data_IF_488818022880
#
_entry.id   IF_488818022880
#
_cell.length_a   1.000
_cell.length_b   1.000
_cell.length_c   1.000
_cell.angle_alpha   90.00
_cell.angle_beta   90.00
_cell.angle_gamma   90.00
#
_symmetry.space_group_name_H-M   'P 1'
#
loop_
_entity.id
_entity.type
_entity.pdbx_description
1 polymer ?
#
# COMPACT_ATOMS: atom_id res chain seq x y z
N UNK A 1 9.93 32.10 11.10
CA UNK A 1 9.10 31.30 10.21
C UNK A 1 8.53 32.69 9.26
N UNK A 2 8.79 32.33 7.80
CA UNK A 2 8.37 32.30 6.79
C UNK A 2 6.87 32.26 6.03
N UNK A 3 6.17 33.29 5.66
CA UNK A 3 4.72 32.83 5.17
C UNK A 3 5.48 31.82 3.68
N UNK A 4 4.87 30.32 3.80
CA UNK A 4 4.69 29.58 2.42
C UNK A 4 3.90 29.69 1.94
N UNK A 5 2.34 29.89 2.15
CA UNK A 5 1.52 29.73 1.35
C UNK A 5 0.11 29.90 2.33
N UNK A 6 -1.20 30.59 1.14
CA UNK A 6 -2.56 30.12 1.91
C UNK A 6 -3.08 29.03 1.69
N UNK A 7 -4.00 28.79 2.69
CA UNK A 7 -5.12 27.40 2.34
C UNK A 7 -5.90 28.13 2.77
N UNK A 8 -6.85 28.74 1.86
CA UNK A 8 -8.30 29.20 2.18
C UNK A 8 -8.14 30.59 2.93
N UNK A 9 -8.72 30.36 4.20
CA UNK A 9 -8.82 31.35 5.51
C UNK A 9 -7.55 31.14 6.57
N UNK A 10 -6.62 29.45 6.23
CA UNK A 10 -5.68 29.82 6.96
C UNK A 10 -4.70 30.00 6.16
N UNK A 11 -3.41 30.18 6.89
CA UNK A 11 -2.03 30.37 6.34
C UNK A 11 -0.94 29.46 7.27
N UNK A 12 -0.17 29.36 6.51
CA UNK A 12 0.95 28.23 6.62
C UNK A 12 2.33 28.58 6.79
N UNK A 13 2.58 28.90 7.87
CA UNK A 13 4.09 29.64 7.90
C UNK A 13 5.12 28.61 8.17
N UNK A 14 6.24 28.00 7.61
CA UNK A 14 7.25 27.43 8.00
C UNK A 14 9.20 28.07 8.28
N UNK A 15 9.89 27.08 9.20
CA UNK A 15 10.73 27.58 9.20
C UNK A 15 11.77 26.50 9.38
N UNK A 16 13.16 26.19 8.82
CA UNK A 16 14.02 24.83 9.06
C UNK A 16 14.82 25.32 10.29
N UNK A 17 14.90 24.29 11.40
CA UNK A 17 15.70 24.42 12.24
C UNK A 17 16.70 23.58 12.22
N UNK A 18 17.59 24.03 12.58
CA UNK A 18 19.51 23.01 12.05
C UNK A 18 20.26 23.23 13.13
N UNK A 19 21.02 21.88 14.13
CA UNK A 19 21.63 21.76 14.93
C UNK A 19 23.15 21.28 13.88
N UNK A 20 24.47 22.36 15.31
CA UNK A 20 25.39 22.05 15.06
C UNK A 20 25.92 20.35 14.99
N UNK A 21 24.82 20.05 16.61
CA UNK A 21 25.16 18.80 16.71
C UNK A 21 24.01 17.91 17.04
N UNK A 22 23.61 16.72 16.89
CA UNK A 22 22.45 15.87 17.36
C UNK A 22 21.46 16.26 18.36
N UNK A 23 19.98 17.11 18.19
CA UNK A 23 19.29 17.14 19.33
C UNK A 23 18.81 16.10 19.88
N UNK A 24 18.66 15.15 20.99
CA UNK A 24 18.10 14.25 21.41
C UNK A 24 16.69 14.30 22.13
N UNK A 25 16.15 16.11 22.56
CA UNK A 25 14.96 16.27 22.18
C UNK A 25 15.03 17.91 21.58
N UNK A 26 14.00 18.17 21.11
CA UNK A 26 13.76 19.65 21.11
C UNK A 26 12.53 20.07 21.43
N UNK A 27 12.09 21.26 22.46
CA UNK A 27 11.34 21.22 22.53
C UNK A 27 10.90 23.06 22.43
N UNK A 28 9.40 23.38 22.15
CA UNK A 28 9.41 24.23 21.43
C UNK A 28 7.94 24.85 21.39
N UNK A 29 7.76 26.22 21.36
CA UNK A 29 6.21 26.87 21.84
C UNK A 29 6.28 27.92 19.97
N UNK A 30 5.43 28.30 19.85
CA UNK A 30 5.20 29.48 18.81
C UNK A 30 4.66 31.05 19.32
N UNK A 31 5.60 31.82 19.00
CA UNK A 31 4.95 32.91 19.26
C UNK A 31 4.54 33.96 17.89
N UNK A 32 2.99 34.28 18.06
CA UNK A 32 2.24 34.71 16.91
C UNK A 32 2.06 36.24 17.94
N UNK A 33 2.19 37.07 17.25
CA UNK A 33 2.32 38.59 16.92
C UNK A 33 0.96 39.15 15.70
N UNK A 34 0.04 39.41 16.54
CA UNK A 34 -1.05 39.66 15.09
C UNK A 34 -0.45 41.78 14.35
N UNK A 35 -1.00 41.55 13.52
CA UNK A 35 -1.00 42.96 12.94
C UNK A 35 -1.33 44.30 13.39
N UNK A 36 -1.64 44.29 14.59
CA UNK A 36 -2.20 45.27 15.95
C UNK A 36 -1.25 45.33 17.18
N UNK A 37 0.06 44.52 16.84
CA UNK A 37 1.04 44.17 18.01
C UNK A 37 0.87 43.40 18.97
N UNK A 38 -0.62 42.97 19.30
CA UNK A 38 -1.01 41.74 20.23
C UNK A 38 0.11 40.62 20.07
N UNK A 39 0.66 40.19 21.23
CA UNK A 39 1.36 39.27 21.31
C UNK A 39 0.91 38.13 21.84
N UNK A 40 0.66 36.42 21.63
CA UNK A 40 0.15 35.13 21.76
C UNK A 40 1.20 34.24 22.09
N UNK A 41 1.00 33.36 22.89
CA UNK A 41 2.35 31.97 22.27
C UNK A 41 1.49 31.04 22.19
N UNK A 42 1.18 29.93 21.95
CA UNK A 42 1.08 28.74 21.16
C UNK A 42 1.97 27.80 22.00
N UNK A 43 1.21 26.89 22.59
CA UNK A 43 1.84 25.35 23.06
C UNK A 43 1.23 23.98 23.12
N UNK A 44 1.51 23.03 23.81
CA UNK A 44 0.62 22.09 23.69
C UNK A 44 -0.68 22.02 24.09
N UNK A 45 -0.84 22.98 25.28
CA UNK A 45 -2.30 23.13 25.96
C UNK A 45 -2.61 24.44 25.37
N UNK A 46 -2.63 24.49 24.59
CA UNK A 46 -3.17 25.78 22.99
C UNK A 46 -2.52 27.15 23.39
N UNK A 47 -3.10 28.36 23.13
CA UNK A 47 -3.11 29.77 23.12
C UNK A 47 -3.28 30.43 24.65
N UNK A 48 -1.94 30.94 24.98
CA UNK A 48 -1.91 31.42 26.52
C UNK A 48 -1.30 33.03 25.86
N UNK A 49 -1.60 33.89 26.91
CA UNK A 49 -1.20 34.85 27.10
C UNK A 49 0.27 34.94 27.47
N UNK A 50 1.33 34.41 28.77
CA UNK A 50 2.54 34.97 28.77
C UNK A 50 3.67 34.06 28.13
N UNK A 51 4.50 34.47 28.02
CA UNK A 51 5.63 33.55 27.75
C UNK A 51 5.63 32.14 28.16
N UNK A 52 5.42 30.83 28.08
CA UNK A 52 4.81 29.68 28.40
C UNK A 52 6.33 28.96 29.03
N UNK A 53 6.52 28.74 30.08
CA UNK A 53 7.54 28.01 31.09
C UNK A 53 7.19 26.21 31.33
N UNK A 54 6.30 25.95 30.64
CA UNK A 54 5.49 24.83 30.32
C UNK A 54 4.72 24.54 29.40
N UNK A 55 4.66 22.51 29.47
CA UNK A 55 3.84 22.51 28.25
C UNK A 55 4.17 22.54 26.79
N UNK A 56 5.51 22.66 26.32
CA UNK A 56 5.93 22.93 25.40
C UNK A 56 5.49 21.93 24.34
N UNK A 57 5.05 21.98 23.15
CA UNK A 57 5.63 20.95 22.28
C UNK A 57 6.90 20.12 22.34
N UNK A 58 6.93 19.05 22.02
CA UNK A 58 8.06 18.23 22.17
C UNK A 58 8.12 17.30 20.94
N UNK A 59 9.00 17.28 20.53
CA UNK A 59 9.81 16.41 19.10
C UNK A 59 11.32 15.63 20.08
N UNK A 60 10.48 14.36 19.87
CA UNK A 60 11.71 13.66 21.10
C UNK A 60 12.93 12.92 19.86
N UNK A 61 13.96 12.31 20.02
CA UNK A 61 14.88 11.92 19.46
C UNK A 61 15.07 12.56 17.87
N UNK A 62 14.77 13.83 17.94
CA UNK A 62 15.15 15.04 16.86
C UNK A 62 16.30 14.50 16.19
N UNK A 63 17.28 14.12 16.01
CA UNK A 63 18.14 13.17 15.65
C UNK A 63 18.32 11.96 15.15
N UNK A 64 17.35 11.01 14.76
CA UNK A 64 16.67 9.80 14.26
C UNK A 64 17.00 10.17 13.18
N UNK A 65 15.64 11.19 12.99
CA UNK A 65 15.19 11.73 11.38
C UNK A 65 16.29 12.48 10.49
N UNK A 66 17.28 11.47 9.99
CA UNK A 66 18.48 11.46 9.24
C UNK A 66 18.05 11.76 7.94
N UNK A 67 18.42 12.33 6.67
CA UNK A 67 17.92 12.31 5.24
C UNK A 67 18.20 10.07 5.11
N UNK A 68 18.56 9.82 5.59
CA UNK A 68 18.85 8.38 5.07
C UNK A 68 17.84 7.56 5.19
N UNK A 69 16.83 8.12 6.42
CA UNK A 69 14.77 7.52 6.01
C UNK A 69 13.90 7.74 5.40
N UNK A 70 14.32 8.74 4.39
CA UNK A 70 13.62 9.29 3.64
C UNK A 70 12.75 8.22 2.27
N UNK A 71 11.58 7.70 2.12
CA UNK A 71 11.37 7.71 0.53
C UNK A 71 12.56 7.52 -0.55
N UNK A 72 12.60 6.35 -0.93
CA UNK A 72 13.66 6.59 -2.01
C UNK A 72 13.35 7.60 -3.27
N UNK A 73 14.14 8.27 -3.66
CA UNK A 73 13.46 9.28 -4.71
C UNK A 73 13.23 9.03 -5.95
N UNK A 74 13.18 7.73 -6.18
CA UNK A 74 12.38 7.29 -7.18
C UNK A 74 10.87 7.31 -6.97
N UNK A 75 10.60 6.69 -5.78
CA UNK A 75 9.08 6.68 -5.16
C UNK A 75 8.32 7.71 -5.36
N UNK A 76 8.84 8.98 -5.47
CA UNK A 76 8.18 10.02 -5.21
C UNK A 76 7.72 10.57 -6.39
N UNK A 77 6.30 10.61 -6.75
CA UNK A 77 5.84 10.77 -7.44
C UNK A 77 5.45 9.81 -8.93
N UNK A 78 6.14 9.03 -8.46
CA UNK A 78 5.74 7.52 -9.51
C UNK A 78 4.39 7.18 -9.88
N UNK A 79 4.53 6.91 -10.82
CA UNK A 79 3.16 6.54 -11.41
C UNK A 79 3.44 4.63 -11.19
N UNK A 80 2.01 4.27 -10.27
CA UNK A 80 1.86 2.89 -9.85
C UNK A 80 0.96 2.24 -11.08
N UNK A 81 0.85 0.59 -11.10
CA UNK A 81 -0.05 0.39 -11.77
C UNK A 81 -0.25 -0.91 -11.05
N UNK A 82 -1.35 -0.84 -10.57
CA UNK A 82 -1.70 -2.28 -9.63
C UNK A 82 -2.13 -3.25 -10.58
N UNK A 83 -2.21 -4.44 -10.35
CA UNK A 83 -2.32 -5.72 -11.20
C UNK A 83 -2.78 -6.88 -10.31
N UNK A 84 -4.24 -7.13 -10.39
CA UNK A 84 -4.91 -8.28 -9.54
C UNK A 84 -4.25 -9.50 -11.11
N UNK A 85 -3.41 -10.46 -10.56
CA UNK A 85 -2.79 -11.19 -11.67
C UNK A 85 -3.45 -11.93 -12.32
N UNK A 86 -4.65 -12.72 -11.84
CA UNK A 86 -5.55 -14.20 -11.58
C UNK A 86 -6.42 -13.26 -12.98
N UNK A 87 -6.76 -11.65 -12.97
CA UNK A 87 -7.86 -11.04 -13.59
C UNK A 87 -7.50 -10.38 -14.79
N UNK A 88 -5.54 -10.24 -14.81
CA UNK A 88 -4.89 -9.15 -15.65
C UNK A 88 -5.09 -9.50 -17.25
N UNK A 89 -4.13 -10.86 -17.37
CA UNK A 89 -4.39 -11.53 -18.87
C UNK A 89 -3.91 -12.81 -18.85
N UNK A 90 -4.39 -13.78 -19.71
CA UNK A 90 -3.83 -14.99 -19.86
C UNK A 90 -2.67 -15.32 -20.46
N UNK A 91 -1.84 -16.15 -19.76
CA UNK A 91 -0.06 -15.63 -20.36
C UNK A 91 -0.18 -17.48 -20.78
N UNK A 92 0.76 -18.12 -20.60
CA UNK A 92 0.87 -19.60 -20.61
C UNK A 92 -0.04 -19.98 -20.17
N UNK A 93 -0.87 -20.91 -21.52
CA UNK A 93 -2.07 -21.92 -20.65
C UNK A 93 -1.83 -23.01 -19.71
N UNK A 94 -0.48 -23.47 -19.72
CA UNK A 94 0.06 -24.63 -18.95
C UNK A 94 -0.18 -24.15 -17.43
N UNK A 95 -0.51 -22.71 -17.05
CA UNK A 95 -0.29 -22.53 -15.94
C UNK A 95 -2.01 -22.41 -15.15
N UNK A 96 -2.96 -22.33 -16.44
CA UNK A 96 -4.35 -22.01 -16.06
C UNK A 96 -4.65 -23.50 -15.01
N UNK A 97 -5.46 -23.05 -13.71
CA UNK A 97 -6.21 -23.80 -13.60
C UNK A 97 -7.21 -24.87 -13.95
N UNK A 98 -7.26 -26.36 -14.17
CA UNK A 98 -8.42 -27.18 -15.26
C UNK A 98 -9.71 -26.70 -15.13
N UNK A 99 -10.33 -26.15 -13.52
CA UNK A 99 -11.59 -25.78 -13.73
C UNK A 99 -11.88 -24.69 -14.09
N UNK A 100 -10.90 -23.50 -14.90
CA UNK A 100 -10.90 -21.96 -15.14
C UNK A 100 -11.90 -22.05 -15.62
N UNK A 101 -13.10 -20.70 -15.46
CA UNK A 101 -14.23 -20.21 -16.01
C UNK A 101 -13.78 -19.38 -17.55
N UNK A 102 -14.72 -19.37 -18.27
CA UNK A 102 -14.59 -18.43 -19.33
C UNK A 102 -13.54 -17.22 -19.19
N UNK A 103 -12.73 -16.65 -19.77
CA UNK A 103 -12.82 -15.08 -19.33
C UNK A 103 -13.67 -13.96 -19.78
N UNK A 104 -13.44 -13.49 -18.35
CA UNK A 104 -14.36 -12.14 -18.53
C UNK A 104 -16.06 -12.91 -17.83
N UNK A 105 -16.32 -13.96 -17.65
CA UNK A 105 -17.06 -14.45 -16.51
C UNK A 105 -17.28 -13.45 -15.55
N UNK A 106 -18.21 -13.80 -14.84
CA UNK A 106 -19.04 -13.20 -13.59
C UNK A 106 -17.59 -13.54 -12.52
N UNK A 107 -16.81 -12.21 -12.03
CA UNK A 107 -16.44 -12.98 -10.54
C UNK A 107 -16.78 -13.06 -9.38
N UNK A 108 -16.14 -14.35 -8.90
CA UNK A 108 -16.60 -15.12 -7.65
C UNK A 108 -15.28 -14.68 -6.63
N UNK A 109 -15.09 -15.13 -5.33
CA UNK A 109 -14.82 -15.24 -4.21
C UNK A 109 -13.66 -16.71 -4.79
N UNK A 110 -14.60 -17.73 -5.13
CA UNK A 110 -13.74 -18.58 -5.80
C UNK A 110 -13.29 -19.21 -6.96
N UNK A 111 -14.03 -18.49 -8.01
CA UNK A 111 -13.02 -18.69 -9.64
C UNK A 111 -12.34 -18.31 -10.00
N UNK A 112 -11.29 -18.95 -10.64
CA UNK A 112 -10.35 -18.89 -11.56
C UNK A 112 -10.50 -18.75 -12.94
N UNK A 113 -9.97 -17.48 -13.70
CA UNK A 113 -10.17 -16.92 -15.12
C UNK A 113 -8.57 -17.29 -15.41
N UNK A 114 -7.47 -17.55 -15.18
CA UNK A 114 -6.05 -18.02 -15.70
C UNK A 114 -5.40 -16.85 -16.13
N UNK A 115 -5.26 -16.14 -15.39
CA UNK A 115 -4.65 -14.95 -15.56
C UNK A 115 -3.28 -15.32 -14.70
N UNK A 116 -2.10 -14.29 -15.52
CA UNK A 116 -0.86 -15.43 -14.81
C UNK A 116 0.53 -14.28 -15.04
N UNK A 117 1.79 -14.43 -14.78
CA UNK A 117 2.87 -13.98 -14.77
C UNK A 117 3.32 -13.70 -16.29
N UNK A 118 3.00 -14.57 -17.35
CA UNK A 118 3.12 -14.52 -18.83
C UNK A 118 2.23 -13.68 -19.38
N UNK A 119 1.50 -13.37 -19.29
CA UNK A 119 0.18 -12.44 -19.53
C UNK A 119 1.06 -10.69 -18.79
N UNK A 120 1.21 -10.60 -17.58
CA UNK A 120 1.53 -9.28 -17.42
C UNK A 120 2.99 -9.13 -18.09
N UNK A 121 3.86 -10.06 -18.22
CA UNK A 121 5.16 -10.07 -19.61
C UNK A 121 4.73 -9.60 -20.61
N UNK A 122 3.82 -9.97 -21.08
CA UNK A 122 3.14 -9.70 -22.45
C UNK A 122 2.61 -8.01 -22.78
N UNK A 123 2.29 -7.60 -21.48
CA UNK A 123 1.19 -6.53 -21.51
C UNK A 123 2.45 -5.27 -21.27
N UNK A 124 3.82 -5.45 -20.75
CA UNK A 124 4.51 -4.21 -20.72
C UNK A 124 5.09 -3.42 -21.41
N UNK A 125 4.59 -3.44 -22.54
CA UNK A 125 4.60 -2.45 -23.96
C UNK A 125 3.10 -1.67 -23.62
N UNK A 126 2.20 -1.94 -23.43
CA UNK A 126 1.02 -1.05 -22.87
C UNK A 126 1.46 -0.82 -21.80
N UNK A 127 1.56 -0.89 -20.82
CA UNK A 127 1.97 -0.65 -19.87
C UNK A 127 3.03 0.61 -19.66
N UNK A 128 4.29 0.70 -20.38
CA UNK A 128 5.23 1.69 -20.85
C UNK A 128 4.46 2.83 -21.67
N UNK A 129 3.69 2.22 -22.48
CA UNK A 129 2.71 3.51 -23.63
C UNK A 129 1.61 3.96 -22.34
N UNK A 130 1.17 3.64 -21.65
CA UNK A 130 0.60 4.22 -20.66
C UNK A 130 1.19 4.88 -19.50
N UNK A 131 2.50 5.18 -19.64
CA UNK A 131 3.61 5.63 -18.64
C UNK A 131 3.38 5.14 -16.93
N UNK A 132 3.56 3.97 -17.09
CA UNK A 132 3.29 2.87 -16.22
C UNK A 132 4.84 2.92 -15.43
N UNK A 133 5.29 3.50 -14.19
CA UNK A 133 7.14 3.37 -13.67
C UNK A 133 7.10 2.13 -13.27
N UNK A 134 6.12 2.17 -12.36
CA UNK A 134 5.98 0.74 -11.00
C UNK A 134 4.79 -0.10 -11.00
N UNK A 135 5.02 -1.01 -11.13
CA UNK A 135 3.67 -2.68 -11.18
C UNK A 135 3.72 -2.85 -10.00
N UNK A 136 2.61 -2.56 -8.85
CA UNK A 136 1.93 -3.42 -7.67
C UNK A 136 1.48 -4.55 -8.24
N UNK A 137 2.06 -5.80 -7.62
CA UNK A 137 1.60 -7.12 -8.06
C UNK A 137 0.94 -7.42 -6.70
N UNK A 138 -0.48 -7.28 -6.77
CA UNK A 138 -1.47 -8.38 -5.67
C UNK A 138 -0.82 -9.54 -5.13
N UNK A 139 -1.15 -10.38 -4.41
CA UNK A 139 0.04 -11.72 -3.97
C UNK A 139 0.58 -12.51 -5.21
N UNK A 140 1.48 -12.96 -5.39
CA UNK A 140 1.78 -14.30 -6.46
C UNK A 140 2.39 -15.49 -5.41
N UNK A 141 2.57 -15.36 -4.29
CA UNK A 141 2.50 -16.47 -4.05
C UNK A 141 2.11 -18.01 -3.73
N UNK A 142 2.21 -19.46 -3.54
CA UNK A 142 2.03 -20.47 -3.61
C UNK A 142 0.29 -20.17 -2.38
N UNK A 143 -0.89 -20.33 -2.82
CA UNK A 143 -2.17 -20.68 -1.87
C UNK A 143 -3.40 -21.00 -2.98
N UNK A 144 -4.30 -21.57 -2.25
CA UNK A 144 -5.57 -22.12 -2.49
C UNK A 144 -6.28 -21.23 -3.51
N UNK A 145 -6.23 -20.42 -3.33
CA UNK A 145 -7.48 -18.90 -2.99
C UNK A 145 -7.07 -18.47 -4.69
N UNK A 146 -8.06 -17.94 -5.59
CA UNK A 146 -7.68 -17.11 -6.64
C UNK A 146 -7.04 -15.38 -6.14
N UNK A 147 -7.08 -15.02 -4.99
CA UNK A 147 -6.24 -13.92 -4.68
C UNK A 147 -5.41 -14.01 -4.10
N UNK A 148 -4.74 -14.98 -3.42
CA UNK A 148 -3.33 -15.42 -2.69
C UNK A 148 -3.03 -14.89 -1.61
N UNK A 149 -4.07 -14.12 -1.20
CA UNK A 149 -3.92 -14.01 0.95
C UNK A 149 -3.71 -14.63 2.01
N UNK A 150 -4.29 -16.24 1.47
CA UNK A 150 -4.09 -17.25 2.37
C UNK A 150 -2.71 -17.70 2.10
N UNK A 151 -1.39 -17.59 1.68
CA UNK A 151 -0.68 -17.81 1.60
C UNK A 151 0.45 -18.96 2.40
N UNK A 152 0.33 -20.37 1.21
CA UNK A 152 0.81 -21.33 1.99
C UNK A 152 2.63 -21.90 1.76
N UNK A 153 3.30 -20.78 0.76
CA UNK A 153 4.17 -21.03 0.63
C UNK A 153 5.21 -19.58 -0.27
N UNK A 154 5.63 -19.40 0.75
CA UNK A 154 5.85 -17.77 0.61
C UNK A 154 7.47 -17.67 -0.79
N UNK A 155 8.23 -18.77 -0.19
CA UNK A 155 9.69 -19.28 -1.45
C UNK A 155 8.97 -19.60 -2.69
N UNK A 156 7.78 -19.74 -3.07
CA UNK A 156 7.00 -19.79 -4.15
C UNK A 156 6.21 -19.05 -5.02
N UNK A 157 6.25 -18.70 -6.15
CA UNK A 157 5.44 -18.13 -6.70
C UNK A 157 4.37 -19.44 -7.22
N UNK A 158 3.17 -19.47 -7.26
CA UNK A 158 1.80 -19.95 -7.59
C UNK A 158 1.74 -20.32 -8.64
N UNK A 159 1.62 -22.01 -8.76
CA UNK A 159 1.61 -22.95 -10.03
C UNK A 159 0.36 -21.99 -10.73
N UNK A 160 -0.64 -21.56 -10.48
CA UNK A 160 -1.39 -21.35 -11.76
C UNK A 160 -0.60 -19.60 -12.38
N UNK A 161 -0.02 -18.66 -11.50
CA UNK A 161 0.89 -17.93 -12.13
C UNK A 161 1.75 -18.10 -12.62
N UNK A 162 2.57 -19.13 -12.80
CA UNK A 162 4.01 -19.64 -13.59
C UNK A 162 4.94 -20.27 -11.89
N UNK A 163 5.90 -20.26 -12.16
CA UNK A 163 6.98 -20.64 -11.46
C UNK A 163 7.95 -19.37 -10.76
N UNK A 164 9.02 -19.48 -9.58
CA UNK A 164 10.05 -18.45 -9.39
C UNK A 164 10.44 -17.92 -10.64
N UNK A 165 11.05 -18.32 -11.50
CA UNK A 165 11.58 -17.99 -12.68
C UNK A 165 10.76 -17.04 -13.43
N UNK A 166 9.58 -17.45 -13.80
CA UNK A 166 8.47 -16.35 -14.45
C UNK A 166 8.62 -14.70 -13.85
N UNK A 167 8.24 -15.11 -12.50
CA UNK A 167 8.24 -13.62 -11.49
C UNK A 167 9.80 -12.80 -12.02
N UNK A 168 11.09 -13.41 -12.13
CA UNK A 168 12.40 -13.50 -12.32
C UNK A 168 12.59 -12.20 -13.80
N UNK A 169 12.09 -13.17 -14.50
CA UNK A 169 11.75 -12.80 -16.50
C UNK A 169 11.12 -11.79 -16.33
N UNK A 170 10.23 -11.52 -15.48
CA UNK A 170 9.15 -10.23 -15.64
C UNK A 170 9.81 -9.66 -15.34
N UNK A 171 10.33 -9.22 -13.84
CA UNK A 171 10.88 -8.48 -13.23
C UNK A 171 12.37 -7.67 -14.36
N UNK A 172 13.22 -8.36 -14.66
CA UNK A 172 13.94 -8.38 -15.50
C UNK A 172 13.60 -7.60 -17.06
N UNK A 173 12.12 -7.93 -17.22
CA UNK A 173 11.82 -7.37 -18.85
C UNK A 173 11.40 -6.14 -18.55
N UNK A 174 10.60 -5.84 -17.22
CA UNK A 174 9.94 -5.04 -16.56
C UNK A 174 11.43 -3.62 -16.70
N UNK A 175 12.58 -3.98 -16.23
CA UNK A 175 13.76 -2.89 -15.67
C UNK A 175 13.73 -2.16 -17.08
N UNK A 176 14.04 -3.52 -17.98
CA UNK A 176 14.19 -2.39 -19.44
C UNK A 176 13.40 -1.97 -19.93
N UNK A 177 12.13 -1.61 -19.16
CA UNK A 177 11.49 -0.80 -19.97
C UNK A 177 11.41 0.43 -18.79
N UNK A 178 12.13 0.21 -17.99
CA UNK A 178 12.26 1.19 -16.90
C UNK A 178 10.65 1.10 -15.85
N UNK A 179 10.58 0.24 -15.34
CA UNK A 179 9.28 -0.45 -15.18
C UNK A 179 10.07 -1.12 -14.16
N UNK A 180 9.13 -0.34 -13.03
CA UNK A 180 10.08 -1.53 -11.41
C UNK A 180 8.53 -2.11 -10.79
N UNK A 181 8.89 -3.00 -10.08
CA UNK A 181 8.26 -4.17 -9.53
C UNK A 181 8.72 -3.87 -8.20
N UNK A 182 7.26 -4.11 -7.05
CA UNK A 182 7.07 -4.22 -5.54
C UNK A 182 5.77 -5.53 -5.76
N UNK A 183 6.33 -6.47 -4.95
CA UNK A 183 5.05 -7.13 -4.28
C UNK A 183 4.06 -6.90 -2.86
N UNK A 184 3.63 -8.10 -3.03
CA UNK A 184 2.45 -8.15 -1.92
C UNK A 184 3.31 -9.06 -0.57
N UNK A 185 3.34 -8.19 0.72
CA UNK A 185 3.71 -9.05 1.46
C UNK A 185 2.66 -9.26 2.51
N UNK A 186 2.38 -10.00 2.53
CA UNK A 186 0.45 -11.00 3.44
C UNK A 186 1.47 -11.54 4.91
N UNK A 187 1.81 -10.45 5.90
CA UNK A 187 2.36 -11.50 7.09
C UNK A 187 1.79 -11.35 8.35
N UNK A 188 0.60 -10.83 8.12
CA UNK A 188 -0.75 -10.59 9.34
C UNK A 188 -0.99 -12.17 9.32
N UNK A 189 -1.01 -12.73 8.79
CA UNK A 189 -1.87 -14.35 8.66
C UNK A 189 -1.32 -15.36 7.30
N UNK A 190 -1.52 -16.34 7.41
CA UNK A 190 -1.42 -17.76 6.42
C UNK A 190 -2.50 -18.27 6.12
N UNK A 191 -2.61 -18.94 4.93
CA UNK A 191 -2.77 -19.97 4.89
C UNK A 191 -3.08 -21.36 6.04
N UNK A 192 -3.97 -22.36 6.28
CA UNK A 192 -4.20 -23.22 7.04
C UNK A 192 -3.07 -24.13 6.66
N UNK A 193 -2.93 -24.29 5.13
CA UNK A 193 -1.68 -25.20 4.46
C UNK A 193 -0.63 -24.96 4.89
N UNK A 194 -0.29 -23.58 4.93
CA UNK A 194 1.30 -23.23 5.53
C UNK A 194 1.70 -24.30 6.22
N UNK A 195 3.05 -24.58 6.48
CA UNK A 195 3.88 -25.67 6.88
C UNK A 195 3.76 -25.85 8.26
N UNK A 196 4.48 -24.55 9.19
CA UNK A 196 3.86 -24.62 10.31
C UNK A 196 1.96 -24.62 11.22
N UNK A 197 1.61 -23.95 10.23
CA UNK A 197 0.18 -24.17 10.47
C UNK A 197 -0.65 -26.20 10.71
N UNK A 198 0.08 -26.51 9.30
CA UNK A 198 -0.23 -27.84 9.53
C UNK A 198 0.12 -28.69 10.29
N UNK A 199 1.90 -28.65 10.74
CA UNK A 199 2.56 -29.19 11.85
C UNK A 199 1.02 -29.09 12.74
N UNK A 200 1.12 -27.68 13.56
CA UNK A 200 -0.08 -27.55 14.55
C UNK A 200 -0.87 -28.31 14.47
N UNK A 201 -1.68 -27.83 13.49
CA UNK A 201 -3.03 -28.96 12.86
C UNK A 201 -2.64 -30.66 13.02
N UNK A 202 -1.58 -31.13 12.94
CA UNK A 202 -1.17 -32.68 13.03
C UNK A 202 -0.56 -32.83 14.34
N UNK A 203 -0.17 -32.07 14.70
CA UNK A 203 1.07 -32.78 16.22
C UNK A 203 0.59 -32.05 17.26
N UNK A 204 -0.67 -30.54 17.14
CA UNK A 204 -1.54 -30.44 18.25
C UNK A 204 -0.53 -29.99 19.20
N UNK A 205 -0.46 -29.94 20.88
CA UNK A 205 0.19 -29.41 21.44
C UNK A 205 1.86 -29.82 21.38
N UNK A 206 1.86 -30.93 21.06
CA UNK A 206 3.49 -31.60 20.25
C UNK A 206 4.55 -30.41 19.34
N UNK A 207 3.21 -29.75 18.82
CA UNK A 207 3.93 -28.70 17.56
C UNK A 207 5.06 -27.87 18.18
N UNK A 208 6.11 -27.95 17.75
CA UNK A 208 7.25 -26.77 17.86
C UNK A 208 6.80 -25.30 17.61
N UNK A 209 5.47 -25.36 16.77
CA UNK A 209 5.13 -24.30 15.88
C UNK A 209 3.75 -23.25 16.40
N UNK A 210 3.81 -24.12 17.61
CA UNK A 210 2.36 -23.51 18.68
C UNK A 210 2.51 -21.83 19.22
N UNK A 211 3.71 -21.12 19.22
CA UNK A 211 3.97 -19.95 19.46
C UNK A 211 4.23 -19.32 17.98
N UNK A 212 3.72 -19.59 16.94
CA UNK A 212 3.81 -18.82 15.79
C UNK A 212 2.46 -18.19 15.48
N UNK A 213 1.39 -18.64 16.17
CA UNK A 213 0.08 -18.45 16.09
C UNK A 213 -0.40 -18.36 17.16
N UNK A 214 -1.67 -17.53 17.68
CA UNK A 214 -2.09 -16.99 18.71
C UNK A 214 -3.43 -17.81 18.70
N UNK A 215 -3.55 -19.18 19.86
CA UNK A 215 -3.68 -20.24 19.94
C UNK A 215 -5.22 -19.68 21.06
N UNK A 216 -6.16 -20.41 21.21
CA UNK A 216 -7.41 -19.99 22.00
C UNK A 216 -7.49 -21.24 22.70
N UNK A 217 -7.60 -22.20 21.93
CA UNK A 217 -8.17 -23.96 22.98
C UNK A 217 -7.46 -24.64 22.05
N UNK A 218 -7.29 -25.81 22.38
CA UNK A 218 -6.73 -27.24 21.82
C UNK A 218 -7.81 -28.26 21.87
N UNK A 219 -8.16 -28.97 21.34
CA UNK A 219 -7.53 -29.09 19.65
C UNK A 219 -7.61 -28.35 19.17
N UNK A 220 -6.64 -27.84 18.59
CA UNK A 220 -6.86 -26.86 17.36
C UNK A 220 -7.05 -27.71 16.00
N UNK A 221 -8.46 -26.92 15.69
CA UNK A 221 -9.19 -27.24 14.52
C UNK A 221 -9.64 -25.93 13.55
N UNK A 222 -9.84 -26.20 12.27
CA UNK A 222 -9.62 -25.26 11.30
C UNK A 222 -11.48 -24.41 11.88
N UNK A 223 -11.19 -23.64 12.82
CA UNK A 223 -12.26 -23.40 13.53
C UNK A 223 -11.87 -22.08 14.29
N UNK A 224 -12.94 -20.86 13.67
CA UNK A 224 -11.98 -19.31 14.08
C UNK A 224 -12.34 -19.04 15.60
N UNK A 225 -13.00 -20.04 16.44
CA UNK A 225 -12.61 -20.05 18.09
C UNK A 225 -11.44 -20.71 18.64
N UNK A 226 -10.65 -21.49 18.09
CA UNK A 226 -9.79 -22.74 18.33
C UNK A 226 -8.48 -21.68 17.59
N UNK A 227 -8.59 -20.44 17.27
CA UNK A 227 -6.89 -19.02 17.29
C UNK A 227 -7.63 -17.66 16.89
N UNK A 228 -6.79 -16.93 16.28
CA UNK A 228 -6.97 -15.77 16.03
C UNK A 228 -7.20 -16.08 14.57
N UNK A 229 -7.78 -15.68 13.80
CA UNK A 229 -7.84 -15.13 12.63
C UNK A 229 -7.93 -13.81 11.97
N UNK A 230 -8.05 -13.88 10.48
CA UNK A 230 -8.33 -12.75 10.28
C UNK A 230 -9.59 -12.28 9.65
N UNK A 231 -10.10 -11.25 10.27
CA UNK A 231 -11.84 -10.85 10.15
C UNK A 231 -12.76 -11.96 10.63
N UNK A 232 -11.98 -13.45 11.16
CA UNK A 232 -13.19 -14.62 11.48
C UNK A 232 -12.84 -15.26 10.93
N UNK A 233 -12.12 -15.62 9.44
CA UNK A 233 -11.66 -16.25 8.58
C UNK A 233 -10.85 -17.12 9.13
N UNK A 234 -11.28 -18.58 9.20
CA UNK A 234 -10.52 -19.78 10.22
C UNK A 234 -9.53 -19.83 8.95
N UNK A 235 -9.43 -20.02 7.79
CA UNK A 235 -8.71 -20.63 6.51
C UNK A 235 -7.41 -19.42 6.55
N UNK A 236 -7.58 -18.49 7.47
CA UNK A 236 -6.32 -17.17 7.81
C UNK A 236 -5.93 -17.24 9.33
N UNK A 237 -5.16 -17.98 9.42
CA UNK A 237 -4.93 -17.77 10.82
C UNK A 237 -3.31 -17.19 10.79
N UNK A 238 -4.07 -15.88 12.07
CA UNK A 238 -3.28 -15.09 12.40
C UNK A 238 -1.72 -15.30 13.03
N UNK A 239 -0.74 -14.87 12.72
CA UNK A 239 0.51 -15.16 12.76
C UNK A 239 1.26 -14.28 14.01
N UNK A 240 1.68 -14.67 15.19
CA UNK A 240 2.17 -13.82 16.30
C UNK A 240 3.64 -13.23 15.45
N UNK A 241 3.47 -11.81 15.09
CA UNK A 241 4.47 -11.23 15.01
C UNK A 241 5.36 -10.78 15.60
N UNK A 242 4.66 -10.93 16.54
CA UNK A 242 6.59 -10.83 18.12
C UNK A 242 6.64 -11.53 18.28
N UNK A 243 6.47 -13.13 17.67
CA UNK A 243 7.42 -14.06 17.91
C UNK A 243 8.61 -13.57 16.82
N UNK A 244 10.26 -14.26 17.23
CA UNK A 244 11.43 -13.78 16.87
C UNK A 244 11.72 -14.65 15.54
N UNK A 245 11.36 -15.97 15.71
CA UNK A 245 11.41 -17.10 14.87
C UNK A 245 10.67 -16.84 13.83
N UNK A 246 9.12 -16.45 13.59
CA UNK A 246 8.36 -15.87 12.53
C UNK A 246 8.96 -14.71 12.19
N UNK A 247 9.70 -13.47 12.62
CA UNK A 247 10.26 -12.36 12.18
C UNK A 247 11.85 -12.67 11.59
N UNK A 248 11.97 -13.55 11.48
CA UNK A 248 13.20 -14.28 11.38
C UNK A 248 13.29 -15.03 9.39
N UNK A 249 12.37 -15.65 9.94
CA UNK A 249 11.50 -16.56 8.50
C UNK A 249 11.22 -15.71 7.44
N UNK A 250 9.90 -14.46 7.65
CA UNK A 250 10.03 -13.48 6.79
C UNK A 250 10.53 -12.69 6.30
N UNK A 251 11.48 -12.17 7.42
CA UNK A 251 12.57 -11.47 6.65
C UNK A 251 13.92 -12.36 6.15
N UNK A 252 13.71 -13.53 6.08
CA UNK A 252 14.21 -14.47 4.92
C UNK A 252 13.83 -13.86 3.76
N UNK A 253 12.42 -14.27 3.81
CA UNK A 253 11.59 -14.41 2.58
C UNK A 253 11.58 -13.15 2.04
N UNK A 254 11.61 -11.69 2.66
CA UNK A 254 12.00 -10.19 2.10
C UNK A 254 13.42 -10.35 1.25
N UNK A 255 14.02 -10.85 2.13
CA UNK A 255 15.55 -10.91 1.44
C UNK A 255 15.41 -11.76 0.16
N UNK A 256 15.32 -12.99 0.23
CA UNK A 256 15.10 -13.98 -0.86
C UNK A 256 14.27 -13.29 -2.42
N UNK A 257 13.44 -12.50 -2.68
CA UNK A 257 13.13 -12.19 -3.35
C UNK A 257 13.44 -11.01 -4.06
N UNK A 258 14.25 -10.21 -2.88
CA UNK A 258 14.55 -8.69 -3.01
C UNK A 258 16.36 -9.36 -4.13
N UNK A 259 17.04 -10.34 -3.45
CA UNK A 259 18.28 -11.02 -4.20
C UNK A 259 18.14 -11.96 -5.23
N UNK A 260 16.74 -12.63 -5.42
CA UNK A 260 16.50 -13.68 -6.54
C UNK A 260 16.54 -13.43 -7.74
N UNK A 261 15.15 -12.06 -7.38
CA UNK A 261 14.29 -11.39 -8.18
C UNK A 261 14.51 -10.14 -8.89
N UNK A 262 15.32 -9.49 -8.07
CA UNK A 262 15.59 -7.81 -7.65
C UNK A 262 14.37 -7.19 -7.77
N UNK A 263 12.96 -7.54 -7.16
CA UNK A 263 11.89 -6.48 -6.32
C UNK A 263 12.83 -4.91 -6.16
N UNK A 264 11.78 -4.35 -6.69
CA UNK A 264 11.77 -2.75 -6.50
C UNK A 264 11.56 -2.44 -4.83
N UNK A 265 10.63 -3.48 -4.27
CA UNK A 265 10.56 -2.93 -2.66
C UNK A 265 8.82 -3.81 -2.63
N UNK A 266 8.08 -3.34 -1.30
CA UNK A 266 6.79 -4.22 -0.86
C UNK A 266 5.96 -3.62 -0.39
N UNK A 267 4.26 -4.10 -1.13
CA UNK A 267 3.59 -3.21 0.03
C UNK A 267 3.02 -4.39 1.39
N UNK A 268 3.07 -3.82 2.45
CA UNK A 268 2.84 -4.94 3.43
C UNK A 268 1.15 -4.82 3.92
N UNK A 269 0.62 -6.05 3.82
CA UNK A 269 -0.94 -6.00 4.06
C UNK A 269 -1.23 -5.77 5.67
N UNK A 270 -2.18 -5.38 5.60
CA UNK A 270 -2.84 -5.17 7.25
C UNK A 270 -1.76 -4.55 7.98
N UNK A 271 -1.04 -3.66 7.89
CA UNK A 271 0.46 -3.41 8.53
C UNK A 271 0.03 -2.79 9.72
N UNK A 272 -1.18 -2.62 10.20
CA UNK A 272 -1.44 -1.88 11.57
C UNK A 272 -1.67 -2.95 12.32
N UNK A 273 -1.69 -4.55 12.08
CA UNK A 273 -1.75 -5.82 13.26
C UNK A 273 -0.82 -6.36 12.87
N UNK A 274 0.59 -5.63 12.32
CA UNK A 274 1.96 -6.46 12.77
C UNK A 274 2.39 -5.63 13.64
N UNK A 275 3.53 -6.94 14.49
CA UNK A 275 4.52 -6.03 15.41
C UNK A 275 5.23 -5.17 15.61
N UNK A 276 5.26 -3.76 16.26
CA UNK A 276 5.98 -2.48 15.92
C UNK A 276 7.21 -2.62 15.63
N UNK A 277 7.72 -3.80 16.70
CA UNK A 277 9.32 -3.84 16.97
C UNK A 277 9.77 -4.65 15.04
N UNK A 278 8.55 -5.82 14.58
CA UNK A 278 8.75 -6.30 13.85
C UNK A 278 8.82 -5.46 12.27
N UNK A 279 8.28 -4.57 12.42
CA UNK A 279 7.92 -3.21 11.53
C UNK A 279 9.01 -2.71 11.23
N UNK A 280 10.31 -1.99 12.22
CA UNK A 280 11.02 -1.88 12.81
C UNK A 280 12.57 -2.50 11.93
N UNK A 281 12.46 -4.05 12.54
CA UNK A 281 13.08 -5.13 11.69
C UNK A 281 13.58 -4.69 10.21
N UNK A 282 11.93 -4.89 9.89
CA UNK A 282 12.13 -4.79 8.20
C UNK A 282 12.63 -3.99 7.56
N UNK A 283 12.39 -2.66 7.80
CA UNK A 283 12.96 -1.43 7.21
C UNK A 283 14.74 -1.81 7.60
N UNK A 284 14.86 -1.69 8.46
CA UNK A 284 16.40 -1.59 8.93
C UNK A 284 16.57 -2.58 8.14
N UNK A 285 16.47 -4.05 8.03
CA UNK A 285 16.70 -5.32 7.65
C UNK A 285 16.72 -4.89 6.07
N UNK A 286 16.31 -4.32 5.22
CA UNK A 286 15.78 -4.21 3.52
C UNK A 286 16.54 -3.06 3.63
N UNK A 287 16.29 -1.77 4.00
CA UNK A 287 17.50 -0.87 4.08
C UNK A 287 18.71 -0.85 4.04
N UNK A 288 19.40 -1.61 4.26
CA UNK A 288 20.57 -2.10 4.25
C UNK A 288 21.13 -3.15 3.34
N UNK A 289 20.33 -3.98 3.05
CA UNK A 289 20.30 -4.74 2.16
C UNK A 289 20.41 -3.55 0.60
N UNK A 290 19.43 -2.77 0.29
CA UNK A 290 18.94 -1.83 -0.52
C UNK A 290 18.18 -0.84 -0.22
N UNK A 291 18.97 0.28 -0.32
CA UNK A 291 18.63 1.59 -0.09
C UNK A 291 17.48 2.10 -1.02
N UNK A 292 17.20 1.75 -1.98
CA UNK A 292 16.40 2.22 -3.12
C UNK A 292 14.75 1.04 -3.17
N UNK A 293 15.03 0.10 -2.38
CA UNK A 293 13.59 -0.67 -1.51
C UNK A 293 12.40 0.13 -1.40
N UNK A 294 11.54 -0.08 -1.78
CA UNK A 294 9.93 1.33 -1.28
C UNK A 294 9.17 0.39 -0.47
N UNK A 295 8.83 0.67 0.72
CA UNK A 295 8.51 0.14 1.83
C UNK A 295 6.81 0.64 1.69
N UNK A 296 5.87 0.44 1.33
CA UNK A 296 4.24 0.69 1.45
C UNK A 296 3.50 -0.13 2.04
N UNK A 297 3.07 0.77 3.12
CA UNK A 297 1.88 0.03 4.08
C UNK A 297 0.70 0.18 3.92
N UNK A 298 -0.14 -0.73 4.17
CA UNK A 298 -1.79 -0.98 3.86
C UNK A 298 -1.87 -0.34 5.48
N UNK A 299 -2.98 0.95 5.10
CA UNK A 299 -3.53 1.36 6.62
C UNK A 299 -4.95 1.96 6.13
N UNK A 300 -6.01 1.90 6.88
CA UNK A 300 -6.89 2.63 6.37
C UNK A 300 -7.05 4.10 7.39
N UNK A 301 -5.79 4.33 8.48
CA UNK A 301 -5.83 5.46 9.35
C UNK A 301 -4.91 6.18 8.47
N UNK A 302 -4.78 7.37 9.25
CA UNK A 302 -3.89 8.00 8.64
C UNK A 302 -2.56 8.04 8.72
N UNK A 303 -2.03 6.76 9.41
CA UNK A 303 -0.16 6.51 8.97
C UNK A 303 0.31 7.09 9.62
N UNK A 304 0.23 8.18 10.24
CA UNK A 304 1.22 8.90 11.45
C UNK A 304 2.41 8.29 11.78
N UNK A 305 2.15 7.09 12.14
CA UNK A 305 2.74 5.96 13.26
C UNK A 305 3.87 5.93 12.37
N UNK A 306 3.51 5.23 10.93
CA UNK A 306 4.42 4.43 9.88
C UNK A 306 5.04 5.18 9.34
N UNK A 307 4.25 6.96 9.09
CA UNK A 307 5.47 7.44 8.38
C UNK A 307 6.30 8.91 9.14
N UNK A 308 7.25 8.18 10.51
CA UNK A 308 8.00 8.53 11.00
C UNK A 308 9.41 8.60 10.67
N UNK A 309 9.44 8.07 9.63
CA UNK A 309 11.03 7.82 8.56
C UNK A 309 11.64 6.98 9.19
N UNK A 310 10.56 5.87 10.41
CA UNK A 310 11.80 4.67 11.08
C UNK A 310 10.74 3.34 10.73
N UNK A 311 9.53 3.40 10.13
CA UNK A 311 9.09 2.35 9.49
C UNK A 311 8.16 2.45 8.13
N UNK A 312 7.83 2.61 7.80
CA UNK A 312 7.12 3.12 6.02
C UNK A 312 7.75 4.27 5.56
N UNK A 313 7.60 3.96 3.99
CA UNK A 313 8.53 4.78 3.38
C UNK A 313 6.74 5.63 2.70
N UNK A 314 5.80 4.85 3.06
CA UNK A 314 4.88 5.51 2.31
C UNK A 314 3.67 4.45 2.61
N UNK A 315 2.53 5.27 2.82
CA UNK A 315 1.10 4.53 2.98
C UNK A 315 0.14 4.75 1.42
N UNK A 316 -0.91 3.20 1.81
CA UNK A 316 -2.24 3.22 1.22
C UNK A 316 -3.12 4.93 1.52
N UNK A 317 -2.99 5.60 0.79
CA UNK A 317 -4.00 7.05 1.26
C UNK A 317 -4.91 6.97 1.37
N UNK A 318 -5.91 6.41 1.77
CA UNK A 318 -6.77 5.89 1.93
C UNK A 318 -7.95 7.64 2.48
N UNK A 319 -6.98 8.17 2.79
CA UNK A 319 -7.30 9.41 3.60
C UNK A 319 -7.72 11.03 2.52
N UNK A 320 -6.90 10.66 1.51
CA UNK A 320 -7.00 11.30 0.23
C UNK A 320 -8.19 10.14 -0.36
N UNK A 321 -8.01 9.28 -0.82
CA UNK A 321 -8.88 8.53 -1.20
C UNK A 321 -10.57 9.15 -1.00
N UNK A 322 -10.94 8.97 0.23
CA UNK A 322 -12.14 9.36 0.95
C UNK A 322 -12.57 10.76 0.55
N UNK A 323 -11.68 11.71 0.38
CA UNK A 323 -11.79 12.99 0.32
C UNK A 323 -12.25 13.09 -0.96
N UNK A 324 -11.90 12.50 -2.11
CA UNK A 324 -12.06 12.32 -3.78
C UNK A 324 -13.42 11.48 -3.31
N UNK A 325 -14.33 10.69 -2.76
CA UNK A 325 -15.50 10.16 -2.57
C UNK A 325 -16.12 10.96 -2.37
N UNK A 326 -15.93 11.43 -1.57
CA UNK A 326 -16.69 12.54 -0.23
C UNK A 326 -17.25 14.04 -1.67
N UNK A 327 -16.15 14.12 -2.26
CA UNK A 327 -16.43 15.42 -3.78
C UNK A 327 -16.41 15.28 -4.91
N UNK A 328 -16.02 14.14 -5.34
CA UNK A 328 -16.44 13.61 -6.53
C UNK A 328 -17.83 12.66 -6.91
N UNK A 329 -17.75 11.85 -6.04
CA UNK A 329 -18.74 10.71 -6.24
C UNK A 329 -19.84 10.98 -5.52
N UNK A 330 -19.91 11.08 -4.10
CA UNK A 330 -21.18 11.60 -3.29
C UNK A 330 -21.33 12.83 -3.51
N UNK A 331 -20.62 13.64 -3.62
CA UNK A 331 -21.00 15.03 -3.33
C UNK A 331 -21.35 15.98 -2.16
N UNK A 332 -20.96 14.85 -1.04
CA UNK A 332 -21.27 15.35 0.18
C UNK A 332 -20.80 16.56 0.56
N UNK A 333 -19.36 17.02 0.22
CA UNK A 333 -18.61 18.37 0.78
C UNK A 333 -18.73 19.01 -0.48
N UNK A 334 -18.11 20.41 -0.38
CA UNK A 334 -18.11 21.75 -1.12
C UNK A 334 -16.51 21.58 -1.22
N UNK A 335 -16.36 22.41 -2.34
CA UNK A 335 -15.07 22.91 -2.86
C UNK A 335 -13.73 23.42 -1.90
N UNK A 336 -14.33 23.96 -0.73
CA UNK A 336 -13.74 24.65 0.12
C UNK A 336 -13.42 23.80 1.44
N UNK A 337 -14.27 22.39 1.36
CA UNK A 337 -14.17 21.77 2.80
C UNK A 337 -12.98 20.59 2.45
N UNK A 338 -13.42 20.25 0.45
CA UNK A 338 -12.40 19.56 -0.05
C UNK A 338 -10.97 20.04 -0.06
N UNK A 339 -10.70 21.25 -0.70
CA UNK A 339 -9.58 21.77 -0.41
C UNK A 339 -9.10 21.39 0.96
N UNK A 340 -9.63 22.44 1.86
CA UNK A 340 -9.50 21.99 3.27
C UNK A 340 -8.48 20.55 4.12
N UNK A 341 -9.33 19.78 3.47
CA UNK A 341 -9.04 18.07 3.73
C UNK A 341 -7.44 17.85 3.40
N UNK A 342 -7.25 18.15 1.84
CA UNK A 342 -6.25 17.48 1.01
C UNK A 342 -5.21 19.08 1.36
N UNK A 343 -5.12 19.81 2.14
CA UNK A 343 -4.28 20.73 2.75
C UNK A 343 -3.82 20.42 4.41
N UNK A 344 -4.82 19.96 4.77
CA UNK A 344 -4.47 18.83 6.09
C UNK A 344 -3.90 18.11 5.83
N UNK A 345 -4.11 17.18 4.87
CA UNK A 345 -3.39 15.83 4.63
C UNK A 345 -1.65 16.26 4.22
N UNK A 346 -2.01 17.22 3.51
CA UNK A 346 0.09 17.62 3.17
C UNK A 346 0.28 18.05 4.26
N UNK A 347 -0.31 18.71 5.32
CA UNK A 347 0.59 19.48 6.34
C UNK A 347 1.26 18.17 7.23
N UNK A 348 0.47 17.57 7.56
CA UNK A 348 0.90 16.01 8.47
C UNK A 348 2.33 15.94 8.00
N UNK A 349 2.81 15.49 7.12
CA UNK A 349 4.27 14.48 6.91
C UNK A 349 5.22 15.82 6.05
N UNK A 350 6.58 15.77 6.05
CA UNK A 350 6.95 16.08 5.55
C UNK A 350 7.12 16.34 3.88
N UNK A 351 7.57 16.96 3.23
CA UNK A 351 7.30 17.17 1.41
C UNK A 351 7.85 15.59 0.77
N UNK A 352 8.85 15.45 1.21
CA UNK A 352 9.11 13.26 0.56
C UNK A 352 8.44 12.89 0.64
N UNK A 353 8.08 12.91 1.91
CA UNK A 353 6.93 11.58 2.60
C UNK A 353 5.38 11.94 1.87
N UNK A 354 5.02 13.53 1.29
CA UNK A 354 3.85 13.50 0.86
C UNK A 354 4.01 12.87 -0.79
N UNK A 355 5.41 13.27 -0.81
CA UNK A 355 5.52 13.05 -2.32
C UNK A 355 5.62 11.45 -2.93
N UNK A 356 6.01 10.71 -1.85
CA UNK A 356 6.12 9.31 -2.13
C UNK A 356 5.04 8.66 -1.49
N UNK A 357 3.11 9.33 -1.36
CA UNK A 357 2.24 8.60 -0.79
C UNK A 357 1.33 7.99 -2.23
N UNK A 358 1.34 6.64 -1.86
CA UNK A 358 0.41 6.04 -2.72
C UNK A 358 -1.13 6.11 -3.03
N UNK A 359 -1.23 7.29 -3.70
CA UNK A 359 -3.10 8.29 -4.28
C UNK A 359 -3.51 7.13 -5.54
N UNK A 360 -4.55 6.22 -4.32
CA UNK A 360 -5.24 5.44 -5.28
C UNK A 360 -6.84 6.29 -5.23
N UNK A 361 -7.59 6.21 -5.87
CA UNK A 361 -9.06 6.19 -6.56
C UNK A 361 -9.54 4.90 -5.80
N UNK A 362 -9.04 3.93 -6.61
CA UNK A 362 -9.55 2.76 -6.22
C UNK A 362 -8.73 1.34 -5.86
N UNK A 363 -9.05 0.25 -5.49
CA UNK A 363 -8.13 -0.87 -5.21
C UNK A 363 -9.00 -1.98 -5.38
N UNK A 364 -8.09 -3.43 -5.58
CA UNK A 364 -8.99 -4.92 -5.35
C UNK A 364 -9.75 -4.58 -4.06
N UNK A 365 -9.34 -4.08 -3.23
CA UNK A 365 -10.82 -4.15 -2.09
C UNK A 365 -11.52 -3.03 -2.02
N UNK A 366 -12.04 -2.31 -2.68
CA UNK A 366 -12.87 -1.32 -3.28
C UNK A 366 -13.84 -1.38 -4.24
N UNK A 367 -14.91 -0.38 -4.04
CA UNK A 367 -15.81 -0.46 -5.35
C UNK A 367 -14.47 0.45 -5.98
N UNK A 368 -14.94 -0.09 -7.86
CA UNK A 368 -14.43 0.73 -9.08
C UNK A 368 -14.97 2.21 -8.30
N UNK A 369 -13.89 3.20 -8.87
CA UNK A 369 -14.41 4.41 -8.71
C UNK A 369 -15.30 5.29 -9.41
N UNK A 370 -15.40 4.81 -11.16
CA UNK A 370 -16.42 5.11 -11.99
C UNK A 370 -17.95 4.46 -11.41
N UNK A 371 -18.32 3.72 -10.34
CA UNK A 371 -18.90 3.33 -9.78
C UNK A 371 -19.42 3.97 -8.69
N UNK A 372 -18.41 4.29 -8.19
CA UNK A 372 -18.87 5.00 -7.00
C UNK A 372 -19.05 6.75 -7.45
N UNK A 373 -18.76 7.06 -8.51
CA UNK A 373 -19.53 8.36 -9.36
C UNK A 373 -20.57 7.95 -9.90
N UNK A 374 -21.54 6.95 -10.15
CA UNK A 374 -22.54 6.34 -10.38
C UNK A 374 -22.60 6.42 -11.94
N UNK A 375 -20.88 6.29 -12.44
CA UNK A 375 -21.15 6.42 -14.43
C UNK A 375 -20.93 7.75 -14.45
N UNK A 376 -20.88 8.67 -13.58
CA UNK A 376 -20.76 10.14 -14.32
C UNK A 376 -19.27 10.21 -14.78
N UNK A 377 -18.95 10.08 -16.33
CA UNK A 377 -17.61 10.12 -17.00
C UNK A 377 -16.88 11.37 -15.89
N UNK A 378 -17.44 12.62 -15.91
CA UNK A 378 -16.81 13.75 -16.05
C UNK A 378 -16.66 13.58 -14.50
N UNK A 379 -17.28 13.63 -13.45
CA UNK A 379 -16.40 13.33 -12.35
C UNK A 379 -15.44 12.39 -11.86
N UNK A 380 -15.41 10.77 -12.83
CA UNK A 380 -14.26 10.50 -13.19
C UNK A 380 -13.18 10.82 -13.75
N UNK A 381 -13.09 11.86 -14.67
CA UNK A 381 -12.33 12.33 -15.01
C UNK A 381 -11.70 12.90 -14.55
N UNK A 382 -12.62 14.40 -13.49
CA UNK A 382 -11.99 15.50 -12.74
C UNK A 382 -11.23 14.67 -11.80
N UNK A 383 -11.49 13.52 -11.44
CA UNK A 383 -10.76 12.78 -10.10
C UNK A 383 -9.70 12.39 -10.53
N UNK A 384 -9.53 11.60 -11.49
CA UNK A 384 -8.10 10.95 -12.47
C UNK A 384 -7.67 12.73 -12.40
N UNK A 385 -7.75 13.70 -12.91
CA UNK A 385 -6.96 14.94 -13.05
C UNK A 385 -6.31 15.01 -11.85
N UNK A 386 -7.38 15.40 -10.28
CA UNK A 386 -6.76 15.41 -9.47
C UNK A 386 -5.70 14.23 -8.69
N UNK A 387 -5.83 13.43 -8.58
CA UNK A 387 -5.03 12.19 -8.31
C UNK A 387 -3.81 12.32 -9.00
N UNK A 388 -3.37 12.90 -10.64
CA UNK A 388 -2.47 12.82 -11.61
C UNK A 388 -1.68 14.05 -10.78
N UNK A 389 -2.34 15.32 -10.65
CA UNK A 389 -1.99 16.66 -10.00
C UNK A 389 -1.86 16.38 -8.79
N UNK A 390 -1.85 16.15 -7.85
CA UNK A 390 -2.29 16.12 -6.24
C UNK A 390 -1.03 15.29 -6.01
N UNK A 391 -0.01 16.21 -4.74
CA UNK A 391 1.52 15.68 -4.53
C UNK A 391 0.79 14.01 -3.77
N UNK A 392 2.09 12.73 -4.37
CA UNK A 392 2.29 11.74 -3.83
C UNK A 392 2.42 11.31 -5.52
N UNK A 393 2.16 9.76 -5.07
CA UNK A 393 2.39 8.73 -6.39
C UNK A 393 0.89 8.23 -6.71
N UNK A 394 0.21 8.75 -8.01
CA UNK A 394 -0.98 8.23 -8.33
C UNK A 394 -0.78 6.93 -8.43
N UNK A 395 -1.59 5.91 -7.99
CA UNK A 395 -2.03 4.06 -8.24
C UNK A 395 -2.91 4.11 -9.16
N UNK A 396 -3.08 3.62 -10.43
CA UNK A 396 -4.20 3.44 -11.44
C UNK A 396 -4.25 1.97 -10.74
N UNK A 397 -5.11 1.41 -10.95
CA UNK A 397 -5.76 0.15 -10.31
C UNK A 397 -6.23 -0.35 -12.35
N UNK A 398 -5.70 -1.55 -12.27
CA UNK A 398 -5.70 -2.15 -13.60
C UNK A 398 -7.38 -2.42 -13.77
N UNK A 399 -7.37 -1.90 -15.64
CA UNK A 399 -8.63 -1.38 -16.35
C UNK A 399 -9.52 0.00 -16.28
N UNK A 400 -9.15 0.49 -15.23
CA UNK A 400 -9.56 2.17 -14.84
C UNK A 400 -9.24 2.85 -16.32
N UNK A 401 -8.43 2.23 -16.83
CA UNK A 401 -7.92 2.98 -18.11
C UNK A 401 -8.82 2.35 -19.46
N UNK A 402 -9.37 1.05 -18.95
CA UNK A 402 -10.28 0.01 -20.16
C UNK A 402 -11.46 0.32 -19.84
N UNK A 403 -12.09 1.38 -18.57
CA UNK A 403 -13.35 1.57 -18.62
C UNK A 403 -14.41 0.75 -17.62
N UNK A 404 -13.01 -0.24 -16.95
CA UNK A 404 -13.87 -1.44 -16.22
C UNK A 404 -14.58 -0.64 -15.27
N UNK A 405 -15.86 -1.22 -14.58
CA UNK A 405 -16.29 -0.88 -13.66
C UNK A 405 -16.90 -2.19 -12.30
N UNK A 406 -17.36 -1.81 -11.78
CA UNK A 406 -17.51 -2.63 -10.64
C UNK A 406 -17.76 -2.59 -9.22
N UNK A 407 -18.71 -3.14 -8.38
CA UNK A 407 -18.92 -2.67 -7.28
C UNK A 407 -18.10 -3.66 -6.33
N UNK A 408 -18.26 -3.76 -5.18
CA UNK A 408 -17.62 -3.99 -4.06
C UNK A 408 -17.14 -5.74 -4.57
N UNK A 409 -15.76 -6.11 -3.84
CA UNK A 409 -15.45 -7.46 -3.78
C UNK A 409 -16.38 -8.59 -3.66
N UNK A 410 -16.32 -9.22 -4.69
CA UNK A 410 -15.19 -9.71 -6.05
C UNK A 410 -15.41 -9.02 -7.26
N UNK A 411 -16.86 -8.29 -7.15
CA UNK A 411 -16.99 -7.40 -8.85
C UNK A 411 -16.00 -6.22 -8.90
N UNK A 412 -15.43 -5.82 -8.10
CA UNK A 412 -14.22 -5.05 -8.84
C UNK A 412 -13.26 -5.72 -9.24
N UNK A 413 -12.75 -7.26 -9.16
CA UNK A 413 -11.85 -7.86 -9.66
C UNK A 413 -12.30 -8.39 -11.19
N UNK A 414 -13.44 -7.64 -12.09
CA UNK A 414 -13.50 -8.28 -12.91
C UNK A 414 -12.67 -8.38 -14.14
N UNK A 415 -12.01 -9.08 -15.18
CA UNK A 415 -10.93 -9.10 -16.28
C UNK A 415 -10.56 -7.95 -16.82
N UNK A 416 -9.94 -7.90 -17.18
CA UNK A 416 -9.26 -6.84 -18.24
C UNK A 416 -9.54 -7.16 -19.73
N UNK A 417 -10.22 -6.04 -20.64
CA UNK A 417 -10.74 -6.27 -21.54
C UNK A 417 -10.13 -5.99 -23.02
N UNK A 418 -9.20 -7.29 -22.93
CA UNK A 418 -7.98 -7.42 -24.04
C UNK A 418 -8.66 -7.51 -25.47
N UNK A 419 -9.97 -8.18 -25.57
CA UNK A 419 -10.65 -8.39 -26.54
C UNK A 419 -11.03 -7.10 -27.57
N UNK A 420 -11.13 -6.10 -26.77
CA UNK A 420 -11.26 -4.65 -27.05
C UNK A 420 -10.64 -3.51 -27.46
N UNK A 421 -9.24 -4.26 -27.61
CA UNK A 421 -8.05 -3.18 -27.40
C UNK A 421 -8.18 -2.39 -26.30
N UNK A 422 -7.95 -2.43 -25.04
CA UNK A 422 -7.79 -1.17 -24.30
C UNK A 422 -7.22 0.06 -24.38
N UNK A 423 -6.35 -0.20 -24.71
CA UNK A 423 -5.43 0.68 -25.67
C UNK A 423 -5.73 1.80 -26.45
N UNK A 424 -6.61 1.27 -27.29
CA UNK A 424 -7.50 2.36 -28.15
C UNK A 424 -8.79 2.99 -27.70
N UNK A 425 -8.91 2.54 -26.49
CA UNK A 425 -10.40 3.66 -25.97
C UNK A 425 -9.16 5.09 -25.78
N UNK A 426 -10.59 5.99 -25.69
CA UNK A 426 -10.81 7.19 -24.76
C UNK A 426 -9.87 7.46 -24.06
N UNK A 427 -10.73 6.58 -22.37
CA UNK A 427 -9.70 6.61 -21.09
C UNK A 427 -8.82 6.05 -20.76
N UNK A 428 -8.30 5.18 -21.97
CA UNK A 428 -6.28 5.15 -21.91
C UNK A 428 -6.00 6.32 -22.56
N UNK A 429 -6.19 7.10 -23.59
CA UNK A 429 -5.53 8.38 -23.74
C UNK A 429 -5.77 9.33 -23.12
N UNK A 430 -6.93 9.62 -22.47
CA UNK A 430 -6.92 10.27 -21.06
C UNK A 430 -6.45 10.43 -20.51
N UNK A 431 -6.05 9.22 -19.91
CA UNK A 431 -5.08 8.46 -18.76
C UNK A 431 -3.83 8.71 -18.91
N UNK A 432 -3.01 8.53 -19.73
CA UNK A 432 -2.10 8.48 -20.76
C UNK A 432 -1.63 9.69 -20.69
N UNK A 433 -1.98 10.84 -21.20
CA UNK A 433 -1.67 12.32 -21.95
C UNK A 433 -2.03 13.35 -20.40
#
# INVERSE_FOLDING_TARGET
MSEQYHLGTSVVYTAVVSFQKPARYLQYYFRVTGKNGDTRWYNAWGTVEKCPDSGFFEYAYANKCTVEYMPPKWSQGTIYYQIFPERFRKGNPSYAPEDCVAWGSKPTASNFMGGNLDGIRKSLSYLAELGVECIYLNPVFTSPSNHKYDTTDYYKVDPHFGINEDLRVLVKEAHKKNIRVILDAVFNHTGTDFFAFADLLKKQEKSEYQSWYHITRFPVREEADCYECFFGFAGMPKLNTGNEKVQEYLLNVLEYWVREVQVDGYRFDVIDEIDENFVLKIRDRLKRLNPELVLIGETWAEGKRLLNGCEMDSIMNYSFRQAMLDFFAERSINAETFGHRLETALSRHPDETNMAMFNALDTHDTKRFINSCSHRLDSFKLGVVVQMMFPGSPSIYYGDEAGIDGENDPDCRKCMTWQENPGEKESFRFIRD
#
